data_IF_820114849832
#
_entry.id   IF_820114849832
#
_cell.length_a   1.000
_cell.length_b   1.000
_cell.length_c   1.000
_cell.angle_alpha   90.00
_cell.angle_beta   90.00
_cell.angle_gamma   90.00
#
_symmetry.space_group_name_H-M   'P 1'
#
loop_
_entity.id
_entity.type
_entity.pdbx_description
1 polymer ?
#
# COMPACT_ATOMS: atom_id res chain seq x y z
N UNK A 1 27.17 28.88 -40.61
CA UNK A 1 27.61 28.81 -39.46
C UNK A 1 26.27 27.55 -38.91
N UNK A 2 26.54 26.56 -38.67
CA UNK A 2 25.86 25.27 -38.55
C UNK A 2 25.26 25.74 -37.01
N UNK A 3 24.52 25.70 -36.87
CA UNK A 3 23.57 25.56 -35.79
C UNK A 3 23.33 24.38 -35.27
N UNK A 4 23.67 23.72 -34.07
CA UNK A 4 23.62 22.72 -34.04
C UNK A 4 22.41 22.56 -32.91
N UNK A 5 21.41 22.02 -33.12
CA UNK A 5 20.34 22.16 -32.97
C UNK A 5 20.80 21.09 -31.56
N UNK A 6 20.55 21.36 -29.95
CA UNK A 6 20.75 20.77 -28.99
C UNK A 6 19.48 19.83 -28.84
N UNK A 7 19.33 18.43 -29.35
CA UNK A 7 18.50 17.79 -28.91
C UNK A 7 17.94 17.56 -27.66
N UNK A 8 16.75 17.72 -27.52
CA UNK A 8 16.24 17.68 -26.20
C UNK A 8 16.27 16.24 -26.21
N UNK A 9 16.56 15.47 -25.57
CA UNK A 9 16.55 14.47 -24.84
C UNK A 9 15.42 13.94 -23.70
N UNK A 10 14.50 13.83 -24.88
CA UNK A 10 13.35 13.30 -23.85
C UNK A 10 13.93 11.98 -23.29
N UNK A 11 14.04 12.54 -22.05
CA UNK A 11 14.53 10.98 -20.96
C UNK A 11 12.83 10.30 -20.58
N UNK A 12 12.76 8.84 -21.52
CA UNK A 12 11.93 8.29 -21.05
C UNK A 12 12.11 7.98 -20.01
N UNK A 13 11.59 8.64 -19.18
CA UNK A 13 12.29 8.19 -17.53
C UNK A 13 11.76 6.90 -16.97
N UNK A 14 11.87 5.64 -17.13
CA UNK A 14 11.66 4.30 -16.73
C UNK A 14 12.65 3.93 -15.48
N UNK A 15 13.32 5.38 -15.50
CA UNK A 15 14.72 5.57 -14.52
C UNK A 15 14.91 6.11 -12.93
N UNK A 16 13.02 6.47 -12.70
CA UNK A 16 12.48 7.65 -12.13
C UNK A 16 13.30 6.94 -10.12
N UNK A 17 13.07 5.67 -10.46
CA UNK A 17 13.14 4.57 -9.06
C UNK A 17 14.64 3.82 -9.12
N UNK A 18 15.19 3.81 -10.17
CA UNK A 18 16.66 3.04 -10.18
C UNK A 18 17.20 3.35 -9.32
N UNK A 19 17.85 4.38 -9.14
CA UNK A 19 18.93 4.99 -7.59
C UNK A 19 18.08 5.45 -6.50
N UNK A 20 16.41 5.27 -6.11
CA UNK A 20 16.14 5.52 -4.93
C UNK A 20 15.92 4.18 -4.17
N UNK A 21 16.71 4.34 -3.03
CA UNK A 21 17.08 3.00 -1.90
C UNK A 21 16.15 3.21 -1.00
N UNK A 22 15.08 4.16 -0.49
CA UNK A 22 14.16 4.46 0.35
C UNK A 22 12.94 5.61 -0.14
N UNK A 23 11.64 4.69 -0.04
CA UNK A 23 10.61 5.73 -0.25
C UNK A 23 9.77 5.64 0.80
N UNK A 24 8.93 7.22 0.83
CA UNK A 24 8.49 7.20 1.99
C UNK A 24 6.74 7.57 1.26
N UNK A 25 5.46 6.89 1.41
CA UNK A 25 4.20 7.25 1.01
C UNK A 25 3.47 7.06 1.78
N UNK A 26 3.14 8.62 1.60
CA UNK A 26 2.20 9.05 2.79
C UNK A 26 1.09 9.57 2.34
N UNK A 27 -0.16 9.46 3.31
CA UNK A 27 -1.36 9.93 2.89
C UNK A 27 -1.59 11.47 2.75
N UNK A 28 -2.22 12.05 2.01
CA UNK A 28 -2.53 13.35 2.55
C UNK A 28 -4.16 13.84 3.15
N UNK A 29 -4.07 13.82 4.11
CA UNK A 29 -5.69 14.56 4.51
C UNK A 29 -6.28 15.35 4.56
N UNK A 30 -7.04 15.37 4.13
CA UNK A 30 -8.11 16.52 3.83
C UNK A 30 -8.67 16.61 5.03
N UNK A 31 -8.45 17.78 6.33
CA UNK A 31 -9.39 17.59 7.59
C UNK A 31 -10.57 18.56 7.25
N UNK A 32 -10.79 19.10 6.02
CA UNK A 32 -12.12 19.87 6.38
C UNK A 32 -13.10 18.44 5.17
N UNK A 33 -12.29 17.61 4.11
CA UNK A 33 -13.00 16.40 3.57
C UNK A 33 -13.83 15.32 5.39
N UNK A 34 -12.67 14.98 6.02
CA UNK A 34 -12.71 14.73 7.50
C UNK A 34 -14.19 15.03 7.72
N UNK A 35 -13.85 16.86 8.55
CA UNK A 35 -15.11 17.21 9.24
C UNK A 35 -16.53 17.34 8.58
N UNK A 36 -16.94 16.89 7.35
CA UNK A 36 -18.14 17.25 6.41
C UNK A 36 -18.59 15.84 6.14
N UNK A 37 -17.59 14.98 6.08
CA UNK A 37 -17.98 13.82 5.86
C UNK A 37 -18.59 13.26 4.07
N UNK A 38 -18.42 13.85 3.33
CA UNK A 38 -18.66 13.59 2.08
C UNK A 38 -17.90 13.07 1.08
N UNK A 39 -16.75 13.10 1.34
CA UNK A 39 -15.61 12.56 -0.25
C UNK A 39 -14.42 12.44 -0.14
N UNK A 40 -14.13 11.85 0.86
CA UNK A 40 -12.63 11.79 1.60
C UNK A 40 -12.16 10.65 0.11
N UNK A 41 -11.36 11.33 -0.77
CA UNK A 41 -10.74 10.70 -2.09
C UNK A 41 -9.53 10.09 -1.39
N UNK A 42 -8.89 9.07 -1.31
CA UNK A 42 -7.39 9.00 -0.89
C UNK A 42 -6.38 9.51 -1.81
N UNK A 43 -5.43 10.05 -1.05
CA UNK A 43 -4.38 10.96 -1.97
C UNK A 43 -2.98 10.54 -1.25
N UNK A 44 -1.65 10.38 -2.02
CA UNK A 44 -0.76 10.10 -1.86
C UNK A 44 0.35 11.11 -1.89
N UNK A 45 1.13 11.44 -1.34
CA UNK A 45 2.37 12.09 -1.84
C UNK A 45 3.37 10.75 -1.68
N UNK A 46 4.69 10.92 -2.62
CA UNK A 46 5.24 9.62 -2.66
C UNK A 46 6.79 10.35 -2.75
N UNK A 47 7.88 9.81 -2.37
CA UNK A 47 8.98 10.92 -2.27
C UNK A 47 10.19 10.05 -1.81
N UNK A 48 11.69 10.49 -2.43
CA UNK A 48 12.49 9.62 -1.95
C UNK A 48 12.90 9.78 -0.36
N UNK A 49 13.41 9.33 0.41
CA UNK A 49 13.39 9.24 1.59
C UNK A 49 15.20 10.15 1.87
N UNK A 50 15.36 9.70 1.40
CA UNK A 50 17.43 10.18 1.07
C UNK A 50 17.48 11.64 0.45
N UNK A 51 16.78 11.66 -0.54
CA UNK A 51 17.20 13.01 -1.47
C UNK A 51 16.05 14.06 -0.80
N UNK A 52 14.87 13.57 -0.23
CA UNK A 52 13.54 14.19 -0.56
C UNK A 52 12.60 14.91 -1.84
N UNK A 53 13.28 14.07 -2.88
CA UNK A 53 12.87 14.37 -4.04
C UNK A 53 11.74 13.76 -4.46
N UNK A 54 10.52 14.64 -4.97
CA UNK A 54 9.04 13.92 -5.02
C UNK A 54 9.03 12.72 -6.46
N UNK A 55 8.32 12.08 -6.26
CA UNK A 55 8.65 10.66 -6.68
C UNK A 55 7.19 10.59 -7.41
N UNK A 56 6.25 10.44 -6.77
CA UNK A 56 4.81 10.37 -7.19
C UNK A 56 4.00 11.03 -6.58
N UNK A 57 2.93 11.57 -7.23
CA UNK A 57 1.78 11.96 -6.34
C UNK A 57 0.70 10.64 -7.00
N UNK A 58 -0.19 10.91 -5.99
CA UNK A 58 -1.36 9.36 -6.24
C UNK A 58 -2.90 9.90 -5.63
N UNK A 59 -3.91 9.48 -6.45
CA UNK A 59 -4.99 9.77 -6.21
C UNK A 59 -6.21 8.85 -7.09
N UNK A 60 -6.65 8.67 -5.62
CA UNK A 60 -7.54 7.10 -5.90
C UNK A 60 -8.64 7.97 -7.01
N UNK A 61 -9.05 6.99 -7.80
CA UNK A 61 -10.68 7.21 -8.11
C UNK A 61 -11.41 7.78 -8.26
N UNK A 62 -12.48 8.60 -8.65
CA UNK A 62 -14.09 8.89 -8.01
C UNK A 62 -15.08 7.25 -8.26
N UNK A 63 -15.01 6.48 -7.09
CA UNK A 63 -16.04 5.53 -7.20
C UNK A 63 -17.64 5.63 -7.14
N UNK A 64 -17.75 7.12 -5.92
CA UNK A 64 -18.63 7.57 -5.31
C UNK A 64 -18.31 7.45 -4.10
N UNK A 65 -19.42 8.27 -3.02
CA UNK A 65 -19.53 8.16 -1.90
C UNK A 65 -20.13 6.87 -1.04
N UNK A 66 -21.36 6.35 -1.91
CA UNK A 66 -21.88 5.26 -1.55
C UNK A 66 -20.70 3.83 -1.80
N UNK A 67 -20.29 3.97 -2.98
CA UNK A 67 -19.09 2.66 -2.39
C UNK A 67 -18.07 2.76 -2.08
N UNK A 68 -17.47 3.79 -1.67
CA UNK A 68 -16.62 4.05 -0.79
C UNK A 68 -17.07 3.92 1.05
N UNK A 69 -18.04 4.44 1.55
CA UNK A 69 -18.33 4.13 2.59
C UNK A 69 -19.16 3.09 3.27
N UNK A 70 -19.57 2.18 2.30
CA UNK A 70 -20.38 0.96 2.44
C UNK A 70 -18.90 -0.16 2.63
N UNK A 71 -17.71 0.22 1.21
CA UNK A 71 -16.91 -1.46 1.33
C UNK A 71 -15.88 -0.62 1.78
N UNK A 72 -15.29 0.60 2.34
CA UNK A 72 -13.82 1.09 2.48
C UNK A 72 -12.69 0.27 2.34
N UNK A 73 -12.37 0.07 3.43
CA UNK A 73 -10.85 -0.69 2.32
C UNK A 73 -11.11 -2.06 1.43
N UNK A 74 -12.03 -2.98 1.64
CA UNK A 74 -12.13 -3.77 0.15
C UNK A 74 -12.66 -3.50 -0.75
N UNK A 75 -12.95 -1.70 -1.26
CA UNK A 75 -13.07 -1.04 -1.98
C UNK A 75 -12.43 -1.56 -3.71
N UNK A 76 -12.62 -1.20 -4.82
CA UNK A 76 -12.44 -1.02 -5.83
C UNK A 76 -11.75 0.08 -5.89
N UNK A 77 -10.45 0.49 -6.85
CA UNK A 77 -9.60 1.52 -6.99
C UNK A 77 -8.84 1.34 -8.48
N UNK A 78 -8.99 3.15 -9.35
CA UNK A 78 -7.69 2.73 -10.19
C UNK A 78 -7.22 4.21 -9.90
N UNK A 79 -5.98 3.94 -9.27
CA UNK A 79 -4.66 5.02 -9.20
C UNK A 79 -4.02 5.40 -10.11
N UNK A 80 -3.57 6.16 -10.97
CA UNK A 80 -3.02 6.58 -11.77
C UNK A 80 -1.59 7.47 -11.11
N UNK A 81 -0.25 6.98 -11.54
CA UNK A 81 0.88 7.85 -10.55
C UNK A 81 1.51 8.75 -11.06
N UNK A 82 1.48 10.12 -11.05
CA UNK A 82 1.42 10.86 -11.79
C UNK A 82 2.92 11.73 -11.32
N UNK A 83 3.84 12.06 -12.12
CA UNK A 83 5.26 12.35 -12.06
C UNK A 83 5.15 14.20 -12.18
N UNK A 84 6.13 14.78 -12.37
CA UNK A 84 6.30 16.22 -13.27
C UNK A 84 6.54 15.97 -14.67
N UNK A 85 6.84 14.24 -14.84
CA UNK A 85 6.93 14.33 -16.74
C UNK A 85 6.15 13.66 -16.95
N UNK A 86 5.02 13.02 -16.32
CA UNK A 86 4.40 12.33 -16.63
C UNK A 86 2.87 13.07 -15.50
N UNK A 87 2.02 13.86 -16.29
CA UNK A 87 1.33 14.49 -15.35
C UNK A 87 -0.23 14.19 -15.65
N UNK A 88 -0.28 12.96 -16.75
CA UNK A 88 -1.49 12.41 -17.00
C UNK A 88 -1.50 10.98 -16.08
N UNK A 89 -0.51 10.67 -15.66
CA UNK A 89 -0.59 9.13 -15.27
C UNK A 89 -0.86 8.15 -15.96
N UNK A 90 0.29 8.15 -17.14
CA UNK A 90 -0.74 7.53 -18.27
C UNK A 90 0.55 5.95 -18.28
N UNK A 91 1.90 6.71 -17.27
CA UNK A 91 3.10 5.35 -17.50
C UNK A 91 2.58 4.30 -16.35
N UNK A 92 2.82 5.05 -15.05
CA UNK A 92 2.61 4.11 -13.87
C UNK A 92 1.16 3.87 -13.49
N UNK A 93 0.35 3.11 -13.27
CA UNK A 93 -0.51 2.76 -12.44
C UNK A 93 -1.37 1.77 -11.79
N UNK A 94 -1.78 1.59 -10.32
CA UNK A 94 -2.41 0.96 -9.81
C UNK A 94 -3.89 0.28 -9.66
N UNK A 95 -3.77 -0.90 -9.65
CA UNK A 95 -5.57 -0.74 -10.19
C UNK A 95 -5.52 -2.28 -8.45
N UNK A 96 -6.80 -1.88 -8.17
CA UNK A 96 -7.07 -2.96 -7.09
C UNK A 96 -8.70 -2.95 -6.87
N UNK A 97 -8.97 -4.76 -7.16
CA UNK A 97 -10.41 -4.91 -7.84
C UNK A 97 -11.19 -4.95 -6.32
N UNK A 98 -12.31 -4.72 -5.98
CA UNK A 98 -12.68 -4.97 -5.08
C UNK A 98 -12.43 -6.70 -4.52
N UNK A 99 -12.54 -6.47 -3.26
CA UNK A 99 -11.86 -7.87 -2.50
C UNK A 99 -11.45 -7.80 -1.06
N UNK A 100 -11.78 -8.87 -0.18
CA UNK A 100 -12.03 -8.89 1.05
C UNK A 100 -10.60 -9.12 1.95
N UNK A 101 -10.16 -8.47 2.85
CA UNK A 101 -8.45 -8.77 3.35
C UNK A 101 -9.06 -9.58 4.44
N UNK A 102 -8.06 -10.24 4.80
CA UNK A 102 -7.72 -11.32 6.12
C UNK A 102 -7.31 -10.40 7.28
N UNK A 103 -8.35 -10.17 7.60
CA UNK A 103 -8.11 -9.25 9.32
C UNK A 103 -7.33 -9.81 10.38
N UNK A 104 -6.40 -9.30 11.03
CA UNK A 104 -5.87 -9.99 12.57
C UNK A 104 -6.99 -10.09 13.52
N UNK A 105 -6.72 -11.35 13.92
CA UNK A 105 -8.31 -11.75 15.27
C UNK A 105 -7.94 -10.44 16.10
N UNK A 106 -6.51 -9.70 16.29
CA UNK A 106 -6.97 -8.61 17.34
C UNK A 106 -7.91 -7.21 17.09
N UNK A 107 -8.32 -7.05 15.53
CA UNK A 107 -8.95 -5.86 15.29
C UNK A 107 -10.53 -6.09 15.88
N UNK A 108 -11.09 -5.97 17.55
CA UNK A 108 -12.44 -5.77 17.18
C UNK A 108 -13.05 -6.49 17.31
N UNK A 109 -13.57 -7.80 18.23
CA UNK A 109 -14.49 -8.64 18.95
C UNK A 109 -14.50 -10.08 19.20
N UNK A 110 -13.83 -10.25 20.32
CA UNK A 110 -14.03 -11.59 20.98
C UNK A 110 -14.79 -11.02 22.20
N UNK A 111 -15.58 -10.37 22.87
CA UNK A 111 -15.91 -10.34 24.19
C UNK A 111 -17.54 -9.65 24.47
N UNK A 112 -18.07 -9.00 23.41
CA UNK A 112 -19.46 -8.35 23.56
C UNK A 112 -19.55 -7.99 22.36
N UNK A 113 -20.13 -8.89 21.88
CA UNK A 113 -21.41 -9.01 21.12
C UNK A 113 -22.01 -10.48 20.36
N UNK A 114 -23.58 -10.71 20.80
CA UNK A 114 -24.02 -12.13 20.28
C UNK A 114 -23.74 -12.81 18.77
N UNK A 115 -22.45 -12.72 18.04
CA UNK A 115 -22.87 -13.99 16.59
C UNK A 115 -21.05 -14.81 16.85
N UNK A 116 -20.92 -15.38 18.16
CA UNK A 116 -20.20 -16.71 17.95
C UNK A 116 -19.56 -17.09 16.56
N UNK A 117 -20.44 -17.21 15.51
CA UNK A 117 -20.54 -18.05 14.50
C UNK A 117 -19.65 -17.05 13.64
N UNK A 118 -19.46 -16.04 13.50
CA UNK A 118 -18.58 -15.43 12.69
C UNK A 118 -16.65 -15.06 12.93
N UNK A 119 -16.57 -15.26 13.94
CA UNK A 119 -15.11 -15.21 14.96
C UNK A 119 -14.50 -16.38 14.73
N UNK A 120 -15.13 -17.69 14.16
CA UNK A 120 -14.47 -18.99 13.16
C UNK A 120 -15.30 -19.18 12.38
N UNK A 121 -15.72 -18.29 11.39
CA UNK A 121 -16.70 -18.40 10.01
C UNK A 121 -15.85 -18.36 8.92
N UNK A 122 -14.67 -17.97 9.05
CA UNK A 122 -13.11 -18.49 7.68
C UNK A 122 -13.76 -19.42 7.64
N UNK A 123 -14.54 -20.83 8.22
CA UNK A 123 -14.49 -21.98 7.12
C UNK A 123 -15.68 -21.77 6.58
N UNK A 124 -15.13 -21.44 5.18
CA UNK A 124 -16.31 -21.51 3.57
C UNK A 124 -15.92 -20.15 2.78
N UNK A 125 -15.66 -19.29 2.82
CA UNK A 125 -15.03 -18.16 2.36
C UNK A 125 -14.35 -18.73 0.81
N UNK A 126 -14.38 -18.44 -0.44
CA UNK A 126 -13.17 -18.60 -1.40
C UNK A 126 -12.08 -17.78 -0.94
N UNK A 127 -10.71 -18.42 -0.23
CA UNK A 127 -9.94 -17.49 -0.18
C UNK A 127 -9.01 -17.54 -1.21
N UNK A 128 -9.39 -17.86 -2.63
CA UNK A 128 -8.51 -17.71 -4.07
C UNK A 128 -8.67 -16.10 -4.48
N UNK A 129 -9.44 -15.79 -3.85
CA UNK A 129 -9.56 -13.64 -4.23
C UNK A 129 -9.92 -13.21 -3.03
N UNK A 130 -8.65 -12.97 -1.77
CA UNK A 130 -8.27 -12.32 -0.79
C UNK A 130 -7.46 -10.47 -1.24
N UNK A 131 -7.43 -10.08 -0.45
CA UNK A 131 -6.98 -8.43 -1.10
C UNK A 131 -5.84 -8.59 -1.59
N UNK A 132 -5.88 -7.98 -3.04
CA UNK A 132 -4.63 -8.23 -4.19
C UNK A 132 -4.64 -6.35 -5.12
N UNK A 133 -3.88 -6.23 -5.48
CA UNK A 133 -3.40 -5.35 -6.42
C UNK A 133 -2.72 -6.03 -7.41
N UNK A 134 -3.22 -4.75 -8.53
CA UNK A 134 -1.64 -5.32 -9.97
C UNK A 134 -1.17 -3.90 -10.09
N UNK A 135 -0.07 -3.80 -10.60
CA UNK A 135 0.68 -2.78 -11.23
C UNK A 135 1.10 -2.65 -12.34
N UNK A 136 0.72 -1.72 -12.85
CA UNK A 136 0.83 -1.43 -14.43
C UNK A 136 1.94 -0.61 -14.73
N UNK A 137 3.18 -0.60 -16.19
CA UNK A 137 3.95 -0.20 -16.62
C UNK A 137 3.16 0.23 -17.96
N UNK A 138 3.48 1.35 -18.45
CA UNK A 138 3.15 1.71 -20.18
C UNK A 138 1.32 0.59 -20.24
N UNK A 139 0.63 1.18 -19.51
CA UNK A 139 -0.52 0.07 -19.74
C UNK A 139 -0.15 -1.58 -19.94
N UNK A 140 0.86 -2.34 -19.67
CA UNK A 140 0.77 -3.80 -19.72
C UNK A 140 1.43 -4.00 -17.45
N UNK A 141 0.45 -4.96 -17.18
CA UNK A 141 0.49 -5.49 -15.88
C UNK A 141 1.79 -5.91 -15.65
N UNK A 142 2.43 -5.76 -14.86
CA UNK A 142 3.92 -5.88 -14.21
C UNK A 142 4.03 -6.97 -13.42
N UNK A 143 3.13 -6.54 -12.22
CA UNK A 143 3.01 -7.46 -11.18
C UNK A 143 1.72 -7.66 -10.60
N UNK A 144 1.70 -8.73 -9.84
CA UNK A 144 0.41 -9.08 -8.79
C UNK A 144 0.82 -9.41 -7.63
N UNK A 145 0.26 -8.58 -6.97
CA UNK A 145 0.17 -8.49 -5.45
C UNK A 145 -1.46 -9.44 -4.95
N UNK A 146 -1.05 -10.30 -4.21
CA UNK A 146 -1.87 -11.20 -3.55
C UNK A 146 -1.97 -11.54 -1.89
N UNK A 147 -2.61 -11.08 -1.07
CA UNK A 147 -3.16 -12.14 0.10
C UNK A 147 -3.10 -13.13 0.21
N UNK A 148 -2.61 -14.16 1.17
CA UNK A 148 -2.33 -15.54 0.84
C UNK A 148 -2.86 -15.80 2.15
N UNK A 149 -3.92 -16.58 2.53
CA UNK A 149 -4.12 -17.83 3.76
C UNK A 149 -2.82 -18.45 4.28
N UNK A 150 -2.03 -18.20 4.90
CA UNK A 150 -1.34 -18.94 6.02
C UNK A 150 -1.91 -20.07 6.55
N UNK A 151 -2.86 -19.85 6.78
CA UNK A 151 -3.60 -21.39 7.57
C UNK A 151 -3.85 -20.40 9.05
N UNK A 152 -3.67 -19.19 9.42
CA UNK A 152 -3.27 -18.39 10.79
C UNK A 152 -3.91 -17.15 10.32
N UNK A 153 -5.51 -17.06 10.41
CA UNK A 153 -6.52 -15.78 10.22
C UNK A 153 -5.48 -15.01 10.20
N UNK A 154 -5.70 -13.62 9.73
CA UNK A 154 -5.08 -12.37 10.12
C UNK A 154 -3.34 -11.87 10.19
N UNK A 155 -2.59 -12.63 9.88
CA UNK A 155 -1.39 -12.42 9.17
C UNK A 155 -1.47 -11.68 8.25
N UNK A 156 0.05 -10.38 8.12
CA UNK A 156 -0.08 -9.72 7.07
C UNK A 156 0.98 -11.05 6.55
N UNK A 157 0.41 -11.57 5.38
CA UNK A 157 1.05 -12.29 4.37
C UNK A 157 0.58 -12.37 2.94
N UNK A 158 1.36 -11.66 2.18
CA UNK A 158 1.39 -11.71 0.90
C UNK A 158 2.71 -12.20 -0.09
N UNK A 159 2.06 -12.50 -1.35
CA UNK A 159 2.86 -12.73 -2.39
C UNK A 159 2.93 -11.48 -3.46
N UNK A 160 4.49 -11.51 -3.94
CA UNK A 160 4.26 -10.72 -5.29
C UNK A 160 4.97 -11.33 -6.29
N UNK A 161 4.19 -11.37 -7.47
CA UNK A 161 3.67 -12.41 -8.28
C UNK A 161 4.83 -11.35 -9.79
N UNK A 162 5.73 -11.93 -9.95
CA UNK A 162 6.17 -10.96 -11.54
C UNK A 162 5.63 -11.63 -12.54
N UNK A 163 4.77 -10.66 -13.52
CA UNK A 163 3.24 -10.80 -14.95
C UNK A 163 4.12 -11.79 -15.99
N UNK A 164 5.62 -11.30 -15.87
CA UNK A 164 6.12 -12.00 -17.16
C UNK A 164 6.95 -13.56 -16.57
N UNK A 165 7.29 -13.20 -15.54
CA UNK A 165 7.85 -14.83 -15.48
C UNK A 165 7.49 -15.68 -15.13
N UNK A 166 6.02 -15.31 -14.52
CA UNK A 166 4.60 -15.80 -13.52
C UNK A 166 5.10 -16.23 -12.56
N UNK A 167 6.29 -15.61 -11.48
CA UNK A 167 6.91 -16.29 -10.41
C UNK A 167 6.91 -15.52 -9.05
N UNK A 168 6.99 -15.46 -8.35
CA UNK A 168 7.02 -15.37 -6.94
C UNK A 168 8.27 -14.57 -6.54
N UNK A 169 8.41 -13.00 -6.60
CA UNK A 169 9.58 -12.53 -6.52
C UNK A 169 9.61 -12.27 -5.10
N UNK A 170 9.01 -11.55 -4.42
CA UNK A 170 8.85 -11.27 -2.83
C UNK A 170 7.84 -12.16 -2.21
N UNK A 171 7.76 -12.27 -0.96
CA UNK A 171 6.80 -12.34 -0.15
C UNK A 171 6.60 -11.46 0.79
N UNK A 172 5.96 -11.13 1.48
CA UNK A 172 5.71 -9.60 2.59
C UNK A 172 5.11 -10.91 4.05
N UNK A 173 5.66 -11.22 4.93
CA UNK A 173 5.13 -12.19 5.92
C UNK A 173 5.78 -11.95 7.15
N UNK A 174 4.68 -11.62 8.00
CA UNK A 174 4.59 -10.95 9.42
C UNK A 174 4.33 -11.89 10.52
N UNK A 175 5.30 -12.83 11.49
CA UNK A 175 4.85 -13.98 12.39
C UNK A 175 3.87 -13.09 13.14
N UNK A 176 3.90 -12.01 13.20
CA UNK A 176 2.79 -11.52 14.34
C UNK A 176 1.45 -12.02 14.09
N UNK A 177 0.68 -12.48 14.57
CA UNK A 177 -0.91 -11.82 14.43
C UNK A 177 -1.39 -10.50 14.31
N UNK A 178 -1.26 -10.00 14.97
CA UNK A 178 -1.37 -8.88 15.42
C UNK A 178 -1.03 -7.49 14.20
N UNK A 179 -1.63 -6.70 13.54
CA UNK A 179 -1.20 -5.76 12.85
C UNK A 179 -1.51 -4.18 13.85
N UNK A 180 -2.12 -4.15 14.60
CA UNK A 180 -2.48 -3.02 15.42
C UNK A 180 -0.68 -2.82 16.46
N UNK A 181 -0.17 -1.50 16.37
CA UNK A 181 0.82 -1.32 17.30
C UNK A 181 0.76 -1.47 18.52
N UNK A 182 1.45 -2.50 19.04
CA UNK A 182 1.12 -3.00 20.65
C UNK A 182 2.36 -1.90 21.18
N UNK A 183 1.35 -1.02 22.12
CA UNK A 183 2.55 0.29 22.37
C UNK A 183 2.64 1.12 21.45
N UNK A 184 1.62 1.25 20.39
CA UNK A 184 1.36 2.30 18.81
C UNK A 184 2.93 2.37 18.98
N UNK A 185 3.65 1.97 18.61
CA UNK A 185 4.53 1.56 17.83
C UNK A 185 4.80 1.34 16.45
N UNK A 186 6.00 1.62 15.44
CA UNK A 186 5.96 1.54 13.94
C UNK A 186 5.67 -0.23 14.02
N UNK A 187 5.32 -0.36 12.70
CA UNK A 187 5.19 -1.90 12.38
C UNK A 187 5.80 -2.34 10.76
N UNK A 188 6.67 -3.54 11.44
CA UNK A 188 7.79 -3.81 10.34
C UNK A 188 7.06 -4.73 9.38
N UNK A 189 6.76 -4.98 8.38
CA UNK A 189 6.48 -5.64 7.55
C UNK A 189 7.99 -6.29 6.98
N UNK A 190 8.46 -7.38 6.85
CA UNK A 190 9.88 -7.50 6.09
C UNK A 190 10.02 -8.39 4.62
N UNK A 191 10.54 -8.11 3.71
CA UNK A 191 10.40 -8.21 2.33
C UNK A 191 11.34 -9.51 2.35
N UNK A 192 10.70 -10.66 2.13
CA UNK A 192 11.28 -11.96 1.79
C UNK A 192 11.86 -12.21 0.49
N UNK A 193 13.11 -12.81 -0.01
CA UNK A 193 13.18 -13.06 -1.43
C UNK A 193 12.84 -14.81 -1.55
N UNK A 194 12.72 -15.37 -2.78
CA UNK A 194 12.20 -16.52 -2.69
C UNK A 194 12.88 -17.60 -2.46
N UNK A 195 13.64 -17.38 -1.57
CA UNK A 195 14.82 -17.82 -0.15
C UNK A 195 14.31 -17.77 0.73
N UNK A 196 13.86 -17.31 1.14
CA UNK A 196 13.27 -16.72 2.37
C UNK A 196 14.03 -15.72 3.45
N UNK A 197 15.14 -15.02 2.78
CA UNK A 197 16.04 -14.14 3.17
C UNK A 197 15.51 -12.55 3.25
N UNK A 198 15.69 -11.92 4.41
CA UNK A 198 15.39 -10.50 4.04
C UNK A 198 15.90 -9.68 3.29
N UNK A 199 15.32 -8.94 2.39
CA UNK A 199 15.98 -8.54 1.58
C UNK A 199 15.59 -6.67 1.47
N UNK A 200 14.84 -6.13 2.29
CA UNK A 200 14.01 -5.12 2.33
C UNK A 200 12.98 -5.63 3.84
N UNK A 201 12.58 -4.09 3.32
CA UNK A 201 11.18 -4.39 5.15
C UNK A 201 10.22 -2.87 4.15
N UNK A 202 9.06 -3.01 4.27
CA UNK A 202 7.99 -1.80 4.39
C UNK A 202 7.57 -1.37 5.90
N UNK A 203 7.70 -0.19 6.18
CA UNK A 203 7.25 0.56 7.63
C UNK A 203 6.22 1.16 7.83
N UNK A 204 4.64 0.60 8.50
CA UNK A 204 3.41 1.75 8.36
C UNK A 204 4.91 2.26 9.87
N UNK A 205 5.16 4.00 9.82
CA UNK A 205 5.44 4.86 11.13
C UNK A 205 3.73 4.98 11.39
N UNK A 206 3.96 4.71 12.88
CA UNK A 206 2.81 4.89 14.10
C UNK A 206 3.02 6.54 14.12
N UNK A 207 1.98 7.63 14.41
CA UNK A 207 2.08 8.76 14.70
C UNK A 207 3.06 9.31 13.87
N UNK A 208 3.23 9.26 12.88
CA UNK A 208 4.63 9.62 11.95
C UNK A 208 5.66 9.18 12.57
N UNK A 209 6.26 8.38 13.34
CA UNK A 209 7.39 7.78 14.23
C UNK A 209 6.97 8.66 15.27
N UNK A 210 5.75 8.83 15.85
CA UNK A 210 5.88 9.23 17.54
C UNK A 210 5.59 7.79 18.49
N UNK A 211 6.19 8.06 19.84
CA UNK A 211 6.03 6.81 20.75
C UNK A 211 5.12 6.88 22.09
N UNK A 212 4.73 6.01 22.70
CA UNK A 212 4.38 5.90 23.71
C UNK A 212 2.70 6.89 23.79
N UNK A 213 1.95 7.29 24.81
CA UNK A 213 1.08 7.39 24.66
C UNK A 213 0.27 8.73 23.81
N UNK A 214 0.79 9.67 23.62
CA UNK A 214 1.18 10.20 22.53
C UNK A 214 0.87 9.74 21.28
N UNK A 215 1.22 8.49 20.62
CA UNK A 215 1.52 8.16 19.92
C UNK A 215 0.60 7.33 19.43
N UNK A 216 -0.58 7.03 20.89
CA UNK A 216 -1.30 6.52 21.20
C UNK A 216 -2.78 7.11 20.27
N UNK A 217 -2.58 8.96 21.05
CA UNK A 217 -4.00 9.70 20.79
C UNK A 217 -4.21 10.19 19.90
N UNK A 218 -2.99 10.12 19.07
CA UNK A 218 -3.05 10.96 18.05
C UNK A 218 -2.68 10.44 16.85
N UNK A 219 -3.04 9.16 16.51
CA UNK A 219 -2.78 8.28 15.77
C UNK A 219 -4.22 8.44 14.87
N UNK A 220 -5.60 8.42 15.35
CA UNK A 220 -6.64 8.71 14.92
C UNK A 220 -6.67 9.68 14.28
N UNK A 221 -5.91 10.51 14.03
CA UNK A 221 -5.95 12.22 13.44
C UNK A 221 -4.92 12.58 12.29
N UNK A 222 -4.15 11.30 12.42
CA UNK A 222 -2.52 11.63 11.77
C UNK A 222 -2.64 10.75 9.90
N UNK A 223 -1.99 11.46 8.97
CA UNK A 223 -2.02 10.62 8.38
C UNK A 223 -1.20 9.66 7.91
N UNK A 224 -1.61 8.36 7.66
CA UNK A 224 -0.91 7.01 7.25
C UNK A 224 0.39 7.30 6.63
N UNK A 225 1.50 6.79 7.08
CA UNK A 225 2.82 7.07 5.62
C UNK A 225 3.62 5.53 6.33
N UNK A 226 4.05 5.15 5.56
CA UNK A 226 4.68 4.03 4.89
C UNK A 226 6.03 4.42 4.38
N UNK A 227 6.88 3.61 4.96
CA UNK A 227 8.61 3.76 4.33
C UNK A 227 8.76 2.19 3.94
N UNK A 228 9.12 2.49 2.87
CA UNK A 228 10.02 1.39 2.28
C UNK A 228 11.19 1.70 1.83
N UNK A 229 11.99 0.07 2.27
CA UNK A 229 13.49 0.12 2.30
C UNK A 229 13.21 -0.98 0.91
N UNK A 230 14.02 -0.76 -0.41
CA UNK A 230 14.15 -1.73 -1.35
C UNK A 230 14.88 -2.06 -1.08
N UNK A 231 15.00 -3.71 -1.40
CA UNK A 231 16.30 -4.42 -1.78
C UNK A 231 17.03 -4.15 -2.75
N UNK A 232 18.13 -3.95 -2.89
CA UNK A 232 19.22 -3.50 -3.38
C UNK A 232 19.76 -3.58 -4.87
N UNK A 233 18.97 -4.53 -5.43
CA UNK A 233 18.60 -5.28 -7.07
C UNK A 233 17.59 -4.86 -7.59
N UNK A 234 16.59 -4.17 -6.48
CA UNK A 234 15.32 -4.28 -7.19
C UNK A 234 14.48 -2.95 -8.59
N UNK A 235 14.79 -3.62 -9.13
CA UNK A 235 14.47 -2.85 -10.59
C UNK A 235 12.84 -1.73 -10.51
N UNK A 236 12.95 -0.89 -11.15
CA UNK A 236 12.17 0.56 -11.20
C UNK A 236 10.54 -0.30 -10.91
N UNK A 237 9.92 -1.49 -11.83
CA UNK A 237 8.87 -2.23 -11.95
C UNK A 237 8.69 -3.14 -10.66
N UNK A 238 9.55 -3.48 -10.00
CA UNK A 238 9.80 -4.23 -8.56
C UNK A 238 9.67 -2.84 -7.22
N UNK A 239 10.19 -2.03 -7.57
CA UNK A 239 9.92 -0.75 -6.73
C UNK A 239 8.66 -0.24 -6.33
N UNK A 240 7.63 -0.03 -7.46
CA UNK A 240 6.90 0.14 -8.19
C UNK A 240 5.75 -0.79 -7.68
N UNK A 241 5.91 -2.19 -7.58
CA UNK A 241 5.10 -3.64 -6.85
C UNK A 241 4.97 -3.28 -5.40
N UNK A 242 6.38 -2.72 -4.70
CA UNK A 242 6.24 -2.67 -3.27
C UNK A 242 5.97 -1.29 -2.68
N UNK A 243 5.62 -0.13 -3.66
CA UNK A 243 4.72 0.70 -3.00
C UNK A 243 3.17 0.46 -3.38
N UNK A 244 3.26 -0.36 -4.30
CA UNK A 244 1.77 -0.97 -4.11
C UNK A 244 1.37 -1.71 -3.06
N UNK A 245 2.61 -2.89 -2.75
CA UNK A 245 2.14 -3.60 -1.37
C UNK A 245 1.70 -2.46 -0.43
N UNK A 246 2.83 -1.57 -0.09
CA UNK A 246 2.20 -0.28 0.76
C UNK A 246 1.14 0.19 1.00
N UNK A 247 0.97 0.47 0.02
CA UNK A 247 -0.88 0.80 -0.48
C UNK A 247 -1.77 -0.40 -0.25
N UNK A 248 -1.56 -1.46 -0.42
CA UNK A 248 -2.26 -2.73 0.22
C UNK A 248 -2.57 -2.98 1.41
N UNK A 249 -1.06 -2.81 2.17
CA UNK A 249 -1.54 -2.78 3.52
C UNK A 249 -2.08 -1.60 4.16
N UNK A 250 -1.86 -0.83 3.70
CA UNK A 250 -3.11 0.39 4.21
C UNK A 250 -4.21 0.24 4.35
N UNK A 251 -4.88 -0.09 2.77
CA UNK A 251 -6.05 -0.45 2.60
C UNK A 251 -6.63 -1.76 3.00
N UNK A 252 -5.66 -2.48 3.05
CA UNK A 252 -6.03 -3.93 3.96
C UNK A 252 -6.44 -3.47 5.76
N UNK A 253 -5.31 -3.18 6.03
CA UNK A 253 -5.61 -3.45 7.51
C UNK A 253 -5.68 -1.92 8.78
N UNK A 254 -5.52 -0.58 7.75
CA UNK A 254 -5.45 0.45 8.31
C UNK A 254 -6.56 1.74 8.23
N UNK A 255 -7.05 1.71 6.96
CA UNK A 255 -8.58 1.88 6.81
C UNK A 255 -9.55 1.36 6.93
N UNK A 256 -10.65 1.30 7.90
CA UNK A 256 -11.18 1.52 8.55
C UNK A 256 -12.37 2.78 9.24
N UNK A 257 -13.35 2.14 9.47
CA UNK A 257 -14.92 2.87 9.76
C UNK A 257 -14.59 4.60 10.54
N UNK A 258 -14.85 5.66 10.32
CA UNK A 258 -14.31 6.62 11.04
C UNK A 258 -12.57 7.06 11.81
N UNK A 259 -11.75 5.73 10.93
CA UNK A 259 -10.16 6.07 11.39
C UNK A 259 -9.42 6.27 9.88
N UNK A 260 -9.21 6.51 9.17
CA UNK A 260 -8.36 6.68 8.03
C UNK A 260 -6.65 6.74 9.35
N UNK A 261 -6.10 5.82 9.38
CA UNK A 261 -5.20 5.61 10.79
C UNK A 261 -3.61 4.80 9.83
#
# INVERSE_FOLDING_TARGET
MKVIAKEKYFIFKSEYLDDVKRAVVQQDLSLLEFATGWDVINRYNIWDADSGESLFFAKEGNIGCCARNCFQGERDFEMPLVTEADKDGQLHRLSKPRSVALQPCCNTCCCNFWHKIFCCGCCGFDFSNLANLSTFFNDKKTHWILQQDGGNCGRANFAITDESAKKVIYEIKRPELCVCAWNCGDVEYPILDPEGQQVGRITKYWAGGKKGCTACCIEMANASTHVIEFPSAASHTEKLALIGQALLIDYAYYQTKNNNN
#
